data_IF_777024337741
#
_entry.id   IF_777024337741
#
_cell.length_a   1.000
_cell.length_b   1.000
_cell.length_c   1.000
_cell.angle_alpha   90.00
_cell.angle_beta   90.00
_cell.angle_gamma   90.00
#
_symmetry.space_group_name_H-M   'P 1'
#
loop_
_entity.id
_entity.type
_entity.pdbx_description
1 polymer ?
#
# COMPACT_ATOMS: atom_id res chain seq x y z
N UNK A 1 -8.01 69.98 7.90
CA UNK A 1 -8.49 69.21 8.46
C UNK A 1 -10.16 68.94 7.66
N UNK A 2 -10.28 67.91 7.32
CA UNK A 2 -11.40 67.24 6.23
C UNK A 2 -11.50 65.88 7.11
N UNK A 3 -13.17 66.01 7.81
CA UNK A 3 -14.32 65.08 8.55
C UNK A 3 -13.94 63.79 7.52
N UNK A 4 -13.42 63.54 6.80
CA UNK A 4 -13.49 62.15 6.18
C UNK A 4 -12.72 60.88 6.30
N UNK A 5 -12.03 61.06 7.68
CA UNK A 5 -11.06 60.29 8.22
C UNK A 5 -11.10 59.33 9.29
N UNK A 6 -12.57 59.72 9.82
CA UNK A 6 -13.25 59.16 11.24
C UNK A 6 -14.37 58.80 11.45
N UNK A 7 -15.16 58.22 9.61
CA UNK A 7 -16.44 57.61 9.88
C UNK A 7 -15.60 56.14 9.27
N UNK A 8 -14.87 55.48 8.95
CA UNK A 8 -14.04 53.98 8.10
C UNK A 8 -13.70 53.50 9.56
N UNK A 9 -13.59 53.90 10.35
CA UNK A 9 -13.17 52.94 11.98
C UNK A 9 -14.33 52.23 12.29
N UNK A 10 -15.78 51.86 12.02
CA UNK A 10 -16.84 51.76 12.78
C UNK A 10 -17.65 50.74 12.56
N UNK A 11 -16.82 49.84 10.83
CA UNK A 11 -17.38 48.57 10.84
C UNK A 11 -16.87 47.25 10.28
N UNK A 12 -15.45 46.80 11.53
CA UNK A 12 -14.73 45.49 11.19
C UNK A 12 -14.99 45.25 13.01
N UNK A 13 -15.91 45.08 13.28
CA UNK A 13 -16.49 44.09 14.60
C UNK A 13 -15.88 43.01 14.33
N UNK A 14 -14.29 42.73 15.40
CA UNK A 14 -14.05 41.55 15.10
C UNK A 14 -14.81 40.52 16.12
N UNK A 15 -15.29 38.95 14.77
CA UNK A 15 -15.85 37.93 15.69
C UNK A 15 -15.02 37.44 16.70
N UNK A 16 -16.15 37.71 17.88
CA UNK A 16 -15.19 36.25 18.89
C UNK A 16 -15.45 35.04 18.95
N UNK A 17 -14.57 34.46 19.04
CA UNK A 17 -14.58 32.38 18.78
C UNK A 17 -16.02 32.07 19.92
N UNK A 18 -16.61 31.66 19.76
CA UNK A 18 -17.50 31.30 20.28
C UNK A 18 -17.32 29.81 20.40
N UNK A 19 -17.06 29.59 22.52
CA UNK A 19 -17.03 28.64 22.96
C UNK A 19 -18.13 27.39 22.34
N UNK A 20 -17.47 26.40 22.26
CA UNK A 20 -17.87 24.74 21.79
C UNK A 20 -18.52 24.38 22.58
N UNK A 21 -17.70 23.97 23.71
CA UNK A 21 -17.85 23.05 25.00
C UNK A 21 -17.80 24.21 25.96
N UNK A 22 -19.33 24.43 26.78
CA UNK A 22 -19.77 24.72 27.88
C UNK A 22 -19.14 24.26 29.03
N UNK A 23 -18.78 22.71 29.13
CA UNK A 23 -19.21 22.34 30.53
C UNK A 23 -17.79 21.10 30.36
N UNK A 24 -16.70 21.63 30.02
CA UNK A 24 -15.64 20.39 30.03
C UNK A 24 -14.80 20.69 31.09
N UNK A 25 -14.96 20.34 31.92
CA UNK A 25 -13.81 20.56 33.64
C UNK A 25 -13.45 19.28 32.93
N UNK A 26 -13.12 18.13 32.06
CA UNK A 26 -12.09 17.03 32.05
C UNK A 26 -11.38 17.92 31.03
N UNK A 27 -9.74 17.30 30.94
CA UNK A 27 -8.78 17.67 30.18
C UNK A 27 -8.43 16.72 28.99
N UNK A 28 -9.16 15.18 29.12
CA UNK A 28 -8.77 14.29 27.89
C UNK A 28 -9.22 13.90 26.99
N UNK A 29 -10.38 14.63 26.45
CA UNK A 29 -10.31 14.95 25.09
C UNK A 29 -11.24 15.97 24.80
N UNK A 30 -10.47 16.92 24.26
CA UNK A 30 -10.85 17.88 23.03
C UNK A 30 -10.18 18.10 21.85
N UNK A 31 -10.76 16.76 21.32
CA UNK A 31 -10.57 16.91 19.41
C UNK A 31 -11.75 16.02 18.55
N UNK A 32 -12.36 16.13 17.62
CA UNK A 32 -13.40 15.50 17.00
C UNK A 32 -12.37 14.72 15.62
N UNK A 33 -11.94 13.80 16.49
CA UNK A 33 -11.29 12.73 15.31
C UNK A 33 -12.34 11.43 15.66
N UNK A 34 -12.56 10.64 14.99
CA UNK A 34 -12.78 9.48 14.96
C UNK A 34 -11.73 8.57 14.75
N UNK A 35 -11.18 7.96 15.91
CA UNK A 35 -10.73 6.65 16.44
C UNK A 35 -11.23 5.67 15.52
N UNK A 36 -10.48 5.04 14.28
CA UNK A 36 -10.56 3.56 13.75
C UNK A 36 -9.73 2.72 14.75
N UNK A 37 -11.03 1.85 15.50
CA UNK A 37 -10.86 1.01 16.25
C UNK A 37 -10.11 0.52 16.55
N UNK A 38 -9.16 -0.05 17.63
CA UNK A 38 -7.99 -0.69 18.43
C UNK A 38 -8.76 -2.23 18.16
N UNK A 39 -7.86 -2.61 17.05
CA UNK A 39 -8.33 -4.26 16.49
C UNK A 39 -7.11 -5.07 17.36
N UNK A 40 -6.58 -4.57 18.72
CA UNK A 40 -5.58 -5.33 19.77
C UNK A 40 -6.25 -5.55 21.03
N UNK A 41 -7.24 -5.94 21.03
CA UNK A 41 -7.74 -6.51 22.19
C UNK A 41 -8.68 -7.63 22.31
N UNK A 42 -8.12 -8.48 22.03
CA UNK A 42 -8.09 -9.92 21.92
C UNK A 42 -7.21 -10.94 21.92
N UNK A 43 -7.34 -10.96 23.20
CA UNK A 43 -6.76 -12.44 23.81
C UNK A 43 -6.94 -12.55 25.45
N UNK A 44 -7.37 -13.62 25.76
CA UNK A 44 -7.79 -13.93 27.25
C UNK A 44 -8.24 -13.35 28.34
N UNK A 45 -9.66 -13.31 28.77
CA UNK A 45 -10.14 -13.24 29.99
C UNK A 45 -9.78 -14.90 30.80
N UNK A 46 -9.06 -14.30 31.80
CA UNK A 46 -9.34 -15.21 33.18
C UNK A 46 -9.61 -14.27 34.52
N UNK A 47 -10.74 -14.52 35.16
CA UNK A 47 -11.35 -13.84 36.33
C UNK A 47 -10.18 -14.22 37.39
N UNK A 48 -9.87 -13.36 38.15
CA UNK A 48 -9.39 -13.50 39.36
C UNK A 48 -8.02 -13.22 39.68
N UNK A 49 -7.44 -12.13 40.27
CA UNK A 49 -6.91 -11.51 41.07
C UNK A 49 -6.51 -9.93 41.36
N UNK A 50 -6.63 -9.78 42.30
CA UNK A 50 -6.26 -7.88 42.88
C UNK A 50 -4.94 -7.59 42.65
N UNK A 51 -3.99 -7.42 41.82
CA UNK A 51 -3.09 -7.28 41.41
C UNK A 51 -2.59 -5.84 41.40
N UNK A 52 -2.09 -5.12 42.60
CA UNK A 52 -1.70 -3.91 42.89
C UNK A 52 -0.68 -3.69 41.95
N UNK A 53 -1.45 -2.74 41.56
CA UNK A 53 -0.20 -1.82 40.48
C UNK A 53 0.65 -0.82 40.94
N UNK A 54 2.09 -1.56 41.73
CA UNK A 54 3.18 -0.39 41.76
C UNK A 54 3.22 -0.15 40.99
N UNK A 55 2.63 1.49 40.96
CA UNK A 55 3.28 2.63 40.15
C UNK A 55 4.64 2.84 40.08
N UNK A 56 5.64 2.40 39.11
CA UNK A 56 6.88 2.83 38.83
C UNK A 56 7.38 3.83 38.51
N UNK A 57 7.65 4.47 39.55
CA UNK A 57 8.23 5.99 39.73
C UNK A 57 9.29 6.56 38.38
N UNK A 58 8.25 6.55 37.42
CA UNK A 58 9.11 7.14 36.13
C UNK A 58 9.68 8.69 36.67
N UNK A 59 11.38 8.06 36.90
CA UNK A 59 12.32 9.06 37.08
C UNK A 59 12.21 10.02 35.73
N UNK A 60 11.63 11.67 36.01
CA UNK A 60 11.65 12.27 34.81
C UNK A 60 12.97 12.06 34.10
N UNK A 61 13.02 11.93 33.28
CA UNK A 61 15.03 11.96 32.51
C UNK A 61 14.52 13.25 31.90
N UNK A 62 15.08 14.32 32.75
CA UNK A 62 15.67 15.38 31.87
C UNK A 62 16.07 15.60 30.76
N UNK A 63 15.07 16.02 29.44
CA UNK A 63 16.17 16.03 27.99
C UNK A 63 16.12 17.13 28.13
N UNK A 64 17.20 17.44 28.25
CA UNK A 64 18.28 18.57 27.53
C UNK A 64 17.73 18.82 26.07
N UNK A 65 17.32 19.82 26.60
CA UNK A 65 17.40 21.06 24.79
C UNK A 65 18.20 21.02 24.77
N UNK A 66 18.98 20.53 23.41
CA UNK A 66 20.35 21.35 22.79
C UNK A 66 19.99 22.74 22.34
N UNK A 67 20.44 24.18 22.72
CA UNK A 67 20.00 25.08 23.02
C UNK A 67 20.55 25.56 21.54
N UNK A 68 21.98 24.71 20.99
CA UNK A 68 22.69 25.53 19.83
C UNK A 68 21.82 24.82 18.48
N UNK A 69 20.73 23.99 18.59
CA UNK A 69 19.90 24.27 17.16
C UNK A 69 18.97 25.49 17.30
N UNK A 70 18.62 26.10 18.48
CA UNK A 70 17.85 27.27 18.47
C UNK A 70 18.09 28.76 17.73
N UNK A 71 17.39 28.80 16.53
CA UNK A 71 17.18 30.09 15.91
C UNK A 71 16.39 30.94 16.39
N UNK A 72 17.30 32.68 16.93
CA UNK A 72 16.65 33.56 17.41
C UNK A 72 16.01 33.86 16.82
N UNK A 73 15.28 35.46 17.49
CA UNK A 73 13.83 36.01 17.03
C UNK A 73 14.66 37.13 15.77
N UNK A 74 15.69 37.79 16.26
CA UNK A 74 16.69 38.55 15.63
C UNK A 74 17.22 38.34 14.19
N UNK A 75 17.39 36.98 14.27
CA UNK A 75 17.85 36.00 13.00
C UNK A 75 17.03 35.91 12.13
N UNK A 76 15.39 36.16 12.40
CA UNK A 76 14.48 36.37 11.40
C UNK A 76 13.85 37.48 11.10
N UNK A 77 13.96 38.54 12.11
CA UNK A 77 13.65 39.74 11.74
C UNK A 77 14.23 41.18 11.63
N UNK A 78 15.92 40.60 11.82
CA UNK A 78 16.55 41.84 11.95
C UNK A 78 16.92 42.45 10.13
N UNK A 79 16.49 43.38 9.66
CA UNK A 79 16.67 44.18 8.58
C UNK A 79 18.19 44.24 7.79
N UNK A 80 19.24 43.96 8.80
CA UNK A 80 20.56 43.31 8.38
C UNK A 80 20.70 42.11 7.98
N UNK A 81 19.97 41.62 8.02
CA UNK A 81 19.82 40.06 7.52
C UNK A 81 20.47 38.84 9.23
N UNK A 82 19.96 37.41 8.63
CA UNK A 82 20.24 36.83 10.03
C UNK A 82 21.89 36.60 10.00
N UNK A 83 21.67 35.81 11.31
CA UNK A 83 23.39 35.62 12.08
C UNK A 83 23.91 34.55 11.31
N UNK A 84 25.37 34.43 11.15
CA UNK A 84 26.06 33.14 10.79
C UNK A 84 25.22 31.96 11.12
N UNK A 85 25.14 32.04 12.39
CA UNK A 85 24.44 30.32 13.04
C UNK A 85 23.34 30.15 12.44
N UNK A 86 22.55 31.08 12.22
CA UNK A 86 21.14 30.71 11.44
C UNK A 86 21.12 29.98 10.39
N UNK A 87 22.59 30.64 9.14
CA UNK A 87 22.82 29.91 8.12
C UNK A 87 23.57 28.58 8.29
N UNK A 88 24.12 28.23 9.44
CA UNK A 88 25.01 27.04 9.82
C UNK A 88 23.91 25.62 9.92
N UNK A 89 22.86 26.17 10.59
CA UNK A 89 21.95 25.32 11.19
C UNK A 89 21.11 25.01 9.80
N UNK A 90 21.12 25.83 9.51
CA UNK A 90 19.68 25.52 7.89
C UNK A 90 20.59 25.04 6.99
N UNK A 91 22.09 25.22 6.68
CA UNK A 91 22.85 24.43 5.91
C UNK A 91 22.60 23.07 6.45
N UNK A 92 23.27 22.55 7.34
CA UNK A 92 22.98 20.90 8.43
C UNK A 92 21.27 20.65 8.07
N UNK A 93 20.62 20.98 8.51
CA UNK A 93 18.90 20.89 8.23
C UNK A 93 18.80 20.59 6.57
N UNK A 94 19.42 21.19 5.83
CA UNK A 94 19.38 21.17 4.28
C UNK A 94 20.05 19.82 3.68
N UNK A 95 21.35 19.39 4.41
CA UNK A 95 22.04 18.33 4.50
C UNK A 95 21.61 16.94 4.79
N UNK A 96 20.86 17.34 6.10
CA UNK A 96 20.01 16.06 6.41
C UNK A 96 19.10 15.48 5.64
N UNK A 97 18.36 16.60 4.76
CA UNK A 97 16.82 16.41 4.27
C UNK A 97 16.72 16.12 2.99
N UNK A 98 18.51 16.38 2.82
CA UNK A 98 18.89 15.99 1.33
C UNK A 98 19.40 14.67 1.31
N UNK A 99 20.28 14.23 2.14
CA UNK A 99 20.50 12.90 2.68
C UNK A 99 19.48 11.50 2.87
N UNK A 100 18.07 12.47 3.40
CA UNK A 100 16.83 11.36 3.62
C UNK A 100 16.18 10.80 1.98
N UNK A 101 16.33 12.78 1.49
CA UNK A 101 15.49 12.63 -0.15
C UNK A 101 16.57 11.13 -1.05
N UNK A 102 18.27 11.58 -0.94
CA UNK A 102 18.83 10.65 -1.92
C UNK A 102 18.68 8.80 -1.01
N UNK A 103 18.17 8.45 0.29
CA UNK A 103 17.73 7.28 0.80
C UNK A 103 17.19 6.67 0.50
N UNK A 104 15.92 7.89 0.14
CA UNK A 104 14.67 7.32 -0.52
C UNK A 104 14.76 6.74 -1.93
N UNK A 105 15.13 8.32 -2.88
CA UNK A 105 15.52 7.67 -3.95
C UNK A 105 15.89 6.68 -4.76
N UNK A 106 16.92 6.32 -3.79
CA UNK A 106 17.75 4.91 -3.85
C UNK A 106 16.92 4.06 -3.63
N UNK A 107 16.44 3.67 -2.59
CA UNK A 107 14.97 2.90 -2.38
C UNK A 107 14.02 2.69 -3.73
N UNK A 108 13.58 3.94 -4.01
CA UNK A 108 12.36 3.63 -4.74
C UNK A 108 12.81 3.14 -5.88
N UNK A 109 14.08 3.69 -6.61
CA UNK A 109 14.79 3.00 -7.76
C UNK A 109 14.69 1.41 -7.63
N UNK A 110 15.53 0.89 -6.39
CA UNK A 110 15.46 -0.77 -6.39
C UNK A 110 14.33 -1.23 -6.51
N UNK A 111 13.03 -0.84 -5.26
CA UNK A 111 11.61 -1.08 -5.77
C UNK A 111 10.97 -1.01 -7.55
N UNK A 112 11.59 0.11 -8.01
CA UNK A 112 10.77 -0.04 -9.20
C UNK A 112 12.15 -0.98 -10.28
N UNK A 113 12.77 -1.58 -9.74
CA UNK A 113 13.59 -2.61 -10.68
C UNK A 113 12.89 -3.77 -10.31
N UNK A 114 12.88 -4.46 -9.29
CA UNK A 114 12.22 -5.56 -9.04
C UNK A 114 11.02 -5.50 -9.16
N UNK A 115 10.29 -4.35 -9.29
CA UNK A 115 8.68 -4.84 -10.02
C UNK A 115 8.79 -4.78 -11.07
N UNK A 116 9.81 -4.22 -11.69
CA UNK A 116 10.03 -4.09 -13.47
C UNK A 116 10.49 -5.42 -13.93
N UNK A 117 11.37 -6.51 -12.73
CA UNK A 117 11.33 -7.57 -12.82
C UNK A 117 10.76 -8.27 -13.07
N UNK A 118 9.81 -8.51 -11.94
CA UNK A 118 8.81 -9.61 -11.55
C UNK A 118 7.66 -9.02 -12.91
N UNK A 119 7.49 -8.17 -13.47
CA UNK A 119 6.42 -7.59 -14.28
C UNK A 119 6.61 -8.50 -15.40
N UNK A 120 7.87 -8.59 -16.28
CA UNK A 120 8.85 -9.08 -17.48
C UNK A 120 8.31 -10.75 -17.39
N UNK A 121 8.83 -10.96 -15.92
CA UNK A 121 8.41 -12.35 -15.59
C UNK A 121 7.13 -13.10 -15.81
N UNK A 122 6.12 -12.03 -15.07
CA UNK A 122 4.77 -12.46 -15.03
C UNK A 122 4.32 -12.51 -16.83
N UNK A 123 4.99 -11.53 -17.71
CA UNK A 123 4.67 -11.31 -19.02
C UNK A 123 5.02 -12.55 -20.24
N UNK A 124 6.55 -13.01 -19.79
CA UNK A 124 6.43 -13.74 -20.05
C UNK A 124 6.28 -15.77 -19.85
N UNK A 125 5.98 -15.81 -18.50
CA UNK A 125 5.00 -16.76 -18.34
C UNK A 125 3.51 -16.71 -18.98
N UNK A 126 2.64 -15.50 -18.88
CA UNK A 126 1.64 -15.54 -20.02
C UNK A 126 2.04 -15.45 -21.06
N UNK A 127 2.64 -15.17 -22.37
CA UNK A 127 3.50 -15.65 -23.61
C UNK A 127 3.24 -17.10 -23.58
N UNK A 128 4.27 -17.86 -22.72
CA UNK A 128 4.37 -18.98 -22.43
C UNK A 128 3.07 -20.25 -22.52
N UNK A 129 2.26 -19.52 -21.61
CA UNK A 129 0.76 -20.14 -21.56
C UNK A 129 0.03 -19.79 -22.53
N UNK A 130 0.18 -18.22 -23.51
CA UNK A 130 -0.96 -18.27 -24.35
C UNK A 130 -0.27 -19.12 -25.59
N UNK A 131 1.09 -19.59 -25.65
CA UNK A 131 1.78 -20.09 -26.89
C UNK A 131 1.20 -21.59 -26.52
N UNK A 132 1.56 -22.52 -25.24
CA UNK A 132 0.75 -23.71 -24.91
C UNK A 132 -0.53 -23.61 -25.23
N UNK A 133 -1.44 -23.07 -25.42
CA UNK A 133 -2.97 -23.00 -25.48
C UNK A 133 -3.31 -22.64 -26.96
N UNK A 134 -2.48 -21.91 -27.78
CA UNK A 134 -2.51 -22.15 -29.24
C UNK A 134 -1.84 -23.34 -29.91
N UNK A 135 -0.94 -23.83 -29.07
CA UNK A 135 -0.51 -25.39 -29.63
C UNK A 135 -1.41 -26.48 -29.66
N UNK A 136 -2.04 -26.24 -28.42
CA UNK A 136 -3.51 -27.30 -28.18
C UNK A 136 -4.58 -26.96 -28.73
N UNK A 137 -4.80 -25.94 -29.21
CA UNK A 137 -5.94 -25.40 -30.19
C UNK A 137 -5.55 -26.01 -31.79
N UNK A 138 -4.55 -25.85 -32.10
CA UNK A 138 -3.82 -26.89 -33.40
C UNK A 138 -4.00 -28.34 -33.49
N UNK A 139 -3.84 -28.68 -32.12
CA UNK A 139 -4.18 -29.89 -32.42
C UNK A 139 -5.30 -30.42 -32.07
N UNK A 140 -5.92 -30.03 -31.39
CA UNK A 140 -7.28 -29.99 -31.24
C UNK A 140 -8.32 -29.91 -32.60
N UNK A 141 -7.97 -28.73 -33.46
CA UNK A 141 -8.34 -29.07 -34.76
C UNK A 141 -7.34 -29.54 -35.52
N UNK A 142 -6.64 -30.13 -36.03
CA UNK A 142 -5.93 -31.74 -36.82
C UNK A 142 -7.01 -32.73 -36.25
N UNK A 143 -7.51 -33.32 -34.88
CA UNK A 143 -7.81 -34.18 -34.55
C UNK A 143 -9.64 -34.41 -34.99
N UNK A 144 -10.10 -33.25 -35.46
CA UNK A 144 -11.73 -32.86 -36.02
C UNK A 144 -11.40 -33.57 -37.62
N UNK A 145 -10.67 -33.86 -37.70
CA UNK A 145 -10.18 -34.10 -39.58
C UNK A 145 -10.00 -35.64 -39.55
N UNK A 146 -10.33 -36.59 -38.51
CA UNK A 146 -10.18 -37.77 -38.28
C UNK A 146 -11.36 -38.92 -39.26
N UNK A 147 -10.75 -38.60 -40.83
CA UNK A 147 -11.22 -39.58 -41.77
C UNK A 147 -10.13 -40.63 -40.51
N UNK A 148 -10.92 -41.74 -40.03
CA UNK A 148 -10.72 -42.93 -39.72
C UNK A 148 -9.86 -44.11 -40.45
N UNK A 149 -9.62 -43.93 -41.69
CA UNK A 149 -9.30 -44.70 -43.20
C UNK A 149 -9.94 -45.71 -43.01
N UNK A 150 -10.96 -46.11 -42.45
CA UNK A 150 -11.77 -47.13 -42.37
C UNK A 150 -13.39 -47.28 -42.80
N UNK A 151 -13.04 -47.83 -44.38
CA UNK A 151 -13.93 -48.01 -44.81
C UNK A 151 -14.80 -48.92 -44.68
N UNK A 152 -16.18 -48.48 -43.66
CA UNK A 152 -17.23 -49.37 -43.25
C UNK A 152 -17.56 -50.14 -44.91
N UNK A 153 -17.41 -50.06 -45.49
CA UNK A 153 -18.03 -50.82 -46.87
C UNK A 153 -17.20 -52.25 -46.99
N UNK A 154 -16.09 -52.42 -45.90
CA UNK A 154 -14.90 -53.83 -46.03
C UNK A 154 -15.94 -55.15 -45.48
N UNK A 155 -16.60 -54.32 -44.39
CA UNK A 155 -17.43 -55.77 -43.62
C UNK A 155 -18.30 -56.05 -44.90
N UNK A 156 -18.30 -56.94 -45.69
CA UNK A 156 -19.79 -58.01 -46.06
C UNK A 156 -19.34 -58.98 -46.89
N UNK A 157 -19.57 -60.14 -46.85
CA UNK A 157 -19.69 -61.52 -47.57
C UNK A 157 -18.27 -61.81 -47.45
N UNK A 158 -17.58 -62.53 -46.17
CA UNK A 158 -17.54 -63.65 -46.24
C UNK A 158 -17.59 -64.77 -45.32
N UNK A 159 -18.91 -65.26 -45.55
CA UNK A 159 -19.52 -66.41 -44.86
C UNK A 159 -20.56 -66.78 -46.10
N UNK A 160 -19.66 -67.63 -47.38
CA UNK A 160 -20.84 -68.48 -47.78
C UNK A 160 -19.51 -69.79 -48.75
N UNK A 161 -19.06 -70.68 -47.80
CA UNK A 161 -18.72 -71.95 -48.17
C UNK A 161 -19.08 -73.31 -47.51
N UNK A 162 -20.24 -73.47 -48.48
CA UNK A 162 -20.76 -74.60 -49.15
C UNK A 162 -20.59 -75.73 -47.96
N UNK A 163 -21.88 -76.30 -47.37
CA UNK A 163 -21.99 -77.85 -46.70
C UNK A 163 -21.57 -78.33 -48.52
N UNK A 164 -21.64 -79.90 -48.25
CA UNK A 164 -22.22 -81.15 -49.11
C UNK A 164 -20.98 -81.77 -49.94
N UNK A 165 -19.88 -82.55 -49.65
CA UNK A 165 -20.56 -84.05 -50.10
C UNK A 165 -20.19 -84.95 -48.97
N UNK A 166 -20.63 -85.98 -48.98
CA UNK A 166 -20.65 -86.99 -48.24
C UNK A 166 -19.01 -87.92 -48.75
N UNK A 167 -18.95 -89.24 -48.09
CA UNK A 167 -18.93 -90.81 -48.35
C UNK A 167 -18.23 -90.98 -47.24
N UNK A 168 -19.28 -92.37 -46.89
CA UNK A 168 -18.74 -93.41 -46.31
C UNK A 168 -18.40 -94.12 -45.48
N UNK A 169 -19.17 -94.86 -44.09
CA UNK A 169 -18.25 -95.48 -43.00
C UNK A 169 -19.64 -96.72 -42.94
N UNK A 170 -19.85 -97.55 -43.22
CA UNK A 170 -20.93 -98.91 -42.58
C UNK A 170 -20.30 -100.16 -42.35
#
# INVERSE_FOLDING_TARGET
MSSHEQQESIRITRRSLKTLQHSANDRENLVGRPTKGLKHQLSQESPGESVEVKRKNLLSKETQANLDTKISEDDLTNPKGASEKYWQILAEKRQLALQDALDENEKLRKTIEELKEENASLKQMLEEANSFVEIIKEELADDSNNDTGIDVNDVSTADETTEEDTTKND
#
